data_IF_148868250434
#
_entry.id   IF_148868250434
#
_cell.length_a   1.000
_cell.length_b   1.000
_cell.length_c   1.000
_cell.angle_alpha   90.00
_cell.angle_beta   90.00
_cell.angle_gamma   90.00
#
_symmetry.space_group_name_H-M   'P 1'
#
loop_
_entity.id
_entity.type
_entity.pdbx_description
1 polymer ?
#
# COMPACT_ATOMS: atom_id res chain seq x y z
N UNK A 1 -15.16 -1.42 -1.10
CA UNK A 1 -13.99 -0.28 -0.83
C UNK A 1 -12.84 -1.06 -0.36
N UNK A 2 -11.89 -0.46 -1.31
CA UNK A 2 -10.04 -1.00 -1.21
C UNK A 2 -10.10 -3.10 -0.62
N UNK A 3 -10.86 -3.73 -0.31
CA UNK A 3 -9.88 -4.98 -0.15
C UNK A 3 -9.38 -5.58 -1.29
N UNK A 4 -8.53 -5.69 -1.16
CA UNK A 4 -7.18 -6.77 -1.15
C UNK A 4 -5.94 -5.94 -0.22
N UNK A 5 -5.20 -5.79 0.36
CA UNK A 5 -3.59 -4.85 -0.01
C UNK A 5 -3.92 -3.21 0.38
N UNK A 6 -5.01 -2.63 1.09
CA UNK A 6 -5.82 -1.65 1.06
C UNK A 6 -4.68 -0.40 1.80
N UNK A 7 -4.66 0.66 0.68
CA UNK A 7 -4.21 2.03 1.27
C UNK A 7 -4.56 2.50 2.48
N UNK A 8 -3.24 2.99 3.57
CA UNK A 8 -3.35 3.43 4.79
C UNK A 8 -4.34 4.87 4.40
N UNK A 9 -5.45 4.63 5.42
CA UNK A 9 -6.56 5.54 5.14
C UNK A 9 -7.01 5.58 6.50
N UNK A 10 -7.65 7.00 7.18
CA UNK A 10 -8.11 7.25 8.12
C UNK A 10 -9.36 7.77 7.78
N UNK A 11 -10.95 7.61 8.34
CA UNK A 11 -11.90 8.60 8.19
C UNK A 11 -12.02 9.42 9.47
N UNK A 12 -12.34 10.64 8.95
CA UNK A 12 -11.88 11.97 9.80
C UNK A 12 -13.25 12.84 9.64
N UNK A 13 -14.48 12.55 10.41
CA UNK A 13 -15.88 12.94 9.78
C UNK A 13 -15.91 12.74 8.50
N UNK A 14 -15.88 13.68 7.63
CA UNK A 14 -16.24 13.12 6.28
C UNK A 14 -14.80 13.31 5.49
N UNK A 15 -14.31 13.49 5.83
CA UNK A 15 -12.75 13.39 5.10
C UNK A 15 -12.13 12.08 5.34
N UNK A 16 -10.88 11.65 4.22
CA UNK A 16 -10.19 10.49 4.67
C UNK A 16 -8.54 11.45 4.55
N UNK A 17 -8.10 10.82 5.86
CA UNK A 17 -6.64 11.25 5.78
C UNK A 17 -6.01 10.31 6.02
N UNK A 18 -4.87 10.33 4.71
CA UNK A 18 -3.47 9.78 4.80
C UNK A 18 -1.97 9.75 5.10
N UNK A 19 -1.58 9.20 5.86
CA UNK A 19 -0.70 9.57 6.73
C UNK A 19 0.87 9.11 5.72
N UNK A 20 1.82 10.40 5.10
CA UNK A 20 2.68 10.00 4.63
C UNK A 20 3.54 9.23 4.67
N UNK A 21 4.19 8.47 6.24
CA UNK A 21 4.49 7.47 6.20
C UNK A 21 4.38 6.48 6.55
N UNK A 22 3.20 5.95 6.50
CA UNK A 22 2.29 4.92 6.25
C UNK A 22 1.83 4.94 4.60
N UNK A 23 1.93 5.60 3.97
CA UNK A 23 1.91 5.57 2.41
C UNK A 23 2.81 5.10 2.20
N UNK A 24 4.28 5.69 2.45
CA UNK A 24 5.87 5.40 2.55
C UNK A 24 6.23 3.90 2.45
N UNK A 25 5.34 3.17 3.45
CA UNK A 25 5.60 1.97 3.62
C UNK A 25 4.95 1.11 3.06
N UNK A 26 3.79 1.41 2.84
CA UNK A 26 2.89 0.31 1.99
C UNK A 26 3.25 0.56 0.68
N UNK A 27 3.98 1.61 0.34
CA UNK A 27 4.08 1.15 -1.16
C UNK A 27 5.82 0.61 -1.15
N UNK A 28 6.65 0.97 0.06
CA UNK A 28 7.65 -0.37 -0.29
C UNK A 28 7.66 -1.20 0.11
N UNK A 29 6.52 -2.06 0.26
CA UNK A 29 6.31 -3.11 0.48
C UNK A 29 5.75 -4.22 -0.27
N UNK A 30 4.63 -2.92 -1.09
CA UNK A 30 4.61 -3.59 -2.63
C UNK A 30 5.70 -3.28 -3.55
N UNK A 31 6.07 -2.60 -3.67
CA UNK A 31 7.54 -2.88 -4.21
C UNK A 31 8.13 -4.24 -4.51
N UNK A 32 8.43 -4.40 -3.51
CA UNK A 32 9.04 -5.73 -2.84
C UNK A 32 8.62 -7.20 -3.56
N UNK A 33 7.30 -6.45 -3.37
CA UNK A 33 5.92 -8.29 -3.46
C UNK A 33 6.01 -8.25 -5.13
N UNK A 34 6.00 -7.02 -5.80
CA UNK A 34 6.56 -7.46 -7.55
C UNK A 34 7.87 -7.88 -7.81
N UNK A 35 9.00 -7.02 -7.04
CA UNK A 35 10.36 -8.04 -7.31
C UNK A 35 10.10 -9.02 -7.46
N UNK A 36 9.84 -9.46 -6.86
CA UNK A 36 10.02 -11.09 -6.62
C UNK A 36 9.04 -12.06 -7.28
N UNK A 37 7.86 -11.52 -7.92
CA UNK A 37 7.36 -11.95 -8.88
C UNK A 37 8.09 -12.42 -10.26
N UNK A 38 8.98 -11.22 -10.68
CA UNK A 38 9.56 -11.16 -12.12
C UNK A 38 11.10 -11.94 -11.81
N UNK A 39 11.41 -12.29 -10.74
CA UNK A 39 12.85 -12.84 -10.43
C UNK A 39 12.59 -14.51 -10.46
N UNK A 40 11.62 -14.86 -10.44
CA UNK A 40 10.48 -16.44 -10.84
C UNK A 40 10.59 -16.81 -11.91
N UNK A 41 10.86 -16.35 -13.04
CA UNK A 41 11.19 -16.77 -14.29
C UNK A 41 12.15 -16.58 -15.56
N UNK A 42 12.84 -17.43 -14.58
CA UNK A 42 13.84 -17.84 -15.81
C UNK A 42 14.31 -19.71 -15.24
#
# INVERSE_FOLDING_TARGET
>A
MAQKGEMPASKIGNLWRFKREEIDEWMKNRANTRRIRYARRD
#
